data_IF_730445914751
#
_entry.id   IF_730445914751
#
_cell.length_a   1.000
_cell.length_b   1.000
_cell.length_c   1.000
_cell.angle_alpha   90.00
_cell.angle_beta   90.00
_cell.angle_gamma   90.00
#
_symmetry.space_group_name_H-M   'P 1'
#
loop_
_entity.id
_entity.type
_entity.pdbx_description
1 polymer ?
#
# COMPACT_ATOMS: atom_id res chain seq x y z
N UNK A 1 -18.02 -30.61 14.50
CA UNK A 1 -17.28 -29.78 15.43
C UNK A 1 -17.49 -28.11 14.36
N UNK A 2 -17.59 -27.45 15.18
CA UNK A 2 -18.38 -25.95 14.59
C UNK A 2 -16.52 -25.43 14.24
N UNK A 3 -17.08 -24.78 12.92
CA UNK A 3 -16.01 -24.02 12.64
C UNK A 3 -15.34 -22.68 13.07
N UNK A 4 -14.49 -22.21 13.95
CA UNK A 4 -14.40 -21.40 14.61
C UNK A 4 -14.44 -20.09 13.65
N UNK A 5 -14.78 -19.03 14.66
CA UNK A 5 -15.30 -17.47 13.76
C UNK A 5 -14.69 -17.08 13.37
N UNK A 6 -13.22 -16.75 13.37
CA UNK A 6 -12.63 -15.87 12.39
C UNK A 6 -11.94 -16.79 11.30
N UNK A 7 -12.43 -18.11 11.29
CA UNK A 7 -12.44 -19.16 10.07
C UNK A 7 -13.02 -18.39 8.97
N UNK A 8 -14.59 -18.41 9.46
CA UNK A 8 -15.46 -17.61 8.63
C UNK A 8 -15.48 -16.16 8.68
N UNK A 9 -15.21 -15.37 9.04
CA UNK A 9 -14.96 -14.24 8.81
C UNK A 9 -13.55 -13.97 7.82
N UNK A 10 -12.57 -14.82 8.03
CA UNK A 10 -11.51 -14.96 6.89
C UNK A 10 -11.91 -15.72 5.31
N UNK A 11 -12.95 -15.99 5.80
CA UNK A 11 -13.49 -16.76 4.15
C UNK A 11 -14.55 -16.04 3.19
N UNK A 12 -15.72 -15.28 4.74
CA UNK A 12 -16.37 -14.24 3.87
C UNK A 12 -15.55 -13.03 3.37
N UNK A 13 -14.43 -12.46 3.95
CA UNK A 13 -13.67 -11.36 3.51
C UNK A 13 -13.32 -11.69 2.32
N UNK A 14 -12.44 -12.96 2.11
CA UNK A 14 -11.84 -13.63 0.81
C UNK A 14 -13.04 -13.47 -0.60
N UNK A 15 -14.44 -13.86 0.08
CA UNK A 15 -14.82 -13.55 -1.35
C UNK A 15 -15.47 -12.62 -1.77
N UNK A 16 -15.68 -11.53 -0.34
CA UNK A 16 -15.94 -10.04 -0.58
C UNK A 16 -15.01 -9.32 -1.87
N UNK A 17 -13.58 -9.80 -1.09
CA UNK A 17 -12.40 -9.24 -1.97
C UNK A 17 -12.54 -10.18 -3.39
N UNK A 18 -13.10 -11.19 -3.60
CA UNK A 18 -12.93 -11.92 -4.78
C UNK A 18 -14.05 -11.66 -5.97
N UNK A 19 -14.90 -11.25 -5.06
CA UNK A 19 -16.31 -10.94 -5.80
C UNK A 19 -16.50 -9.11 -6.17
N UNK A 20 -15.73 -8.27 -6.10
CA UNK A 20 -14.89 -6.93 -5.54
C UNK A 20 -14.26 -6.83 -7.01
N UNK A 21 -12.97 -7.71 -6.76
CA UNK A 21 -11.98 -8.04 -7.80
C UNK A 21 -12.37 -8.37 -9.29
N UNK A 22 -13.04 -9.25 -9.28
CA UNK A 22 -13.99 -10.04 -10.96
C UNK A 22 -15.11 -8.56 -11.18
N UNK A 23 -15.70 -8.35 -10.47
CA UNK A 23 -16.46 -7.17 -10.67
C UNK A 23 -15.58 -5.78 -12.04
N UNK A 24 -14.51 -5.92 -10.99
CA UNK A 24 -14.03 -4.63 -11.49
C UNK A 24 -12.63 -5.13 -12.95
N UNK A 25 -12.27 -6.10 -12.96
CA UNK A 25 -11.68 -6.89 -14.12
C UNK A 25 -12.88 -6.86 -15.31
N UNK A 26 -14.13 -7.04 -14.80
CA UNK A 26 -14.79 -6.97 -15.90
C UNK A 26 -15.39 -5.34 -16.50
N UNK A 27 -14.92 -4.33 -15.78
CA UNK A 27 -15.30 -3.23 -16.03
C UNK A 27 -14.16 -3.15 -16.67
N UNK A 28 -12.92 -3.01 -16.20
CA UNK A 28 -11.43 -2.65 -16.97
C UNK A 28 -11.59 -3.55 -18.43
N UNK A 29 -12.20 -4.35 -18.58
CA UNK A 29 -12.35 -5.23 -20.11
C UNK A 29 -13.39 -4.60 -20.90
N UNK A 30 -14.37 -4.36 -20.14
CA UNK A 30 -15.75 -3.55 -21.21
C UNK A 30 -14.81 -2.26 -21.52
N UNK A 31 -14.07 -1.46 -21.74
CA UNK A 31 -13.72 -0.46 -21.67
C UNK A 31 -14.52 0.60 -21.00
N UNK A 32 -15.58 0.48 -19.97
CA UNK A 32 -16.19 1.69 -19.33
C UNK A 32 -15.47 2.55 -18.58
N UNK A 33 -14.83 2.45 -17.96
CA UNK A 33 -13.91 3.10 -17.02
C UNK A 33 -12.00 3.01 -17.16
N UNK A 34 -11.95 4.33 -18.12
CA UNK A 34 -10.32 4.40 -18.98
C UNK A 34 -9.55 4.48 -17.41
N UNK A 35 -9.82 4.57 -15.93
CA UNK A 35 -8.52 4.78 -14.81
C UNK A 35 -9.19 3.99 -14.17
N UNK A 36 -9.91 2.34 -14.05
CA UNK A 36 -9.44 1.74 -13.28
C UNK A 36 -8.29 0.37 -13.33
N UNK A 37 -7.38 0.41 -12.96
CA UNK A 37 -5.57 -0.40 -13.49
C UNK A 37 -5.60 -1.60 -12.28
N UNK A 38 -5.73 -2.72 -13.26
CA UNK A 38 -5.73 -4.20 -11.80
C UNK A 38 -4.44 -4.61 -12.51
N UNK A 39 -3.33 -4.32 -11.10
CA UNK A 39 -1.89 -4.91 -11.46
C UNK A 39 -1.96 -6.09 -10.70
N UNK A 40 -1.47 -6.79 -11.84
CA UNK A 40 -1.17 -8.02 -11.37
C UNK A 40 -0.23 -8.65 -10.19
N UNK A 41 -0.50 -9.64 -9.28
CA UNK A 41 0.55 -9.58 -8.00
C UNK A 41 2.00 -10.12 -8.35
N UNK A 42 2.69 -10.46 -9.21
CA UNK A 42 3.60 -10.66 -9.78
C UNK A 42 4.62 -9.14 -9.73
N UNK A 43 3.79 -8.51 -10.53
CA UNK A 43 4.00 -6.88 -10.97
C UNK A 43 4.53 -6.53 -9.65
N UNK A 44 3.58 -6.07 -8.71
CA UNK A 44 3.32 -5.65 -7.71
C UNK A 44 4.11 -6.52 -6.27
N UNK A 45 4.49 -7.28 -6.83
CA UNK A 45 5.53 -8.25 -5.07
C UNK A 45 7.31 -7.87 -5.81
N UNK A 46 7.35 -7.98 -7.24
CA UNK A 46 8.74 -7.09 -8.14
C UNK A 46 9.16 -6.09 -7.98
N UNK A 47 7.83 -4.77 -7.46
CA UNK A 47 7.84 -3.41 -7.30
C UNK A 47 8.24 -3.54 -6.08
N UNK A 48 7.57 -3.98 -4.85
CA UNK A 48 7.50 -3.95 -3.46
C UNK A 48 8.98 -4.07 -3.42
N UNK A 49 9.89 -5.85 -4.03
CA UNK A 49 10.92 -6.23 -3.39
C UNK A 49 12.02 -5.49 -4.14
N UNK A 50 12.29 -4.48 -5.10
CA UNK A 50 12.63 -3.64 -5.55
C UNK A 50 12.70 -2.86 -4.46
N UNK A 51 11.81 -1.83 -4.32
CA UNK A 51 12.21 -0.59 -3.58
C UNK A 51 12.37 -1.09 -2.26
N UNK A 52 12.02 -1.69 -1.64
CA UNK A 52 12.68 -2.84 -0.30
C UNK A 52 14.56 -2.58 -0.24
N UNK A 53 14.88 -3.23 -1.45
CA UNK A 53 15.86 -3.62 -1.17
C UNK A 53 16.86 -2.16 -1.74
N UNK A 54 16.32 -1.47 -3.21
CA UNK A 54 17.17 0.31 -2.41
C UNK A 54 17.15 0.91 -0.94
N UNK A 55 15.60 0.19 -0.62
CA UNK A 55 15.88 1.86 0.97
C UNK A 55 16.45 0.90 2.10
N UNK A 56 16.71 -0.49 1.66
CA UNK A 56 17.75 -1.37 2.66
C UNK A 56 19.26 -1.54 2.63
N UNK A 57 19.30 -0.88 1.29
CA UNK A 57 21.06 -1.31 0.72
C UNK A 57 22.16 -0.96 1.54
N UNK A 58 21.56 -0.13 2.34
CA UNK A 58 23.36 0.78 3.39
C UNK A 58 22.95 -0.17 4.53
N UNK A 59 22.23 -1.48 4.72
CA UNK A 59 22.05 -2.14 5.86
C UNK A 59 22.47 -4.05 5.76
N UNK A 60 21.35 -4.49 4.83
CA UNK A 60 21.21 -5.71 4.53
C UNK A 60 21.15 -5.61 2.80
N UNK A 61 21.55 -6.95 2.20
CA UNK A 61 21.23 -7.68 0.94
C UNK A 61 19.84 -8.42 1.66
N UNK A 62 18.57 -8.02 0.56
CA UNK A 62 16.94 -8.37 0.96
C UNK A 62 17.42 -9.87 -0.04
N UNK A 63 17.75 -9.68 -0.85
CA UNK A 63 17.87 -10.82 -2.23
C UNK A 63 18.41 -11.95 -1.10
N UNK A 64 19.48 -11.90 -0.12
CA UNK A 64 20.16 -12.73 0.13
C UNK A 64 19.20 -13.62 1.52
N UNK A 65 18.44 -12.63 2.26
CA UNK A 65 17.77 -13.12 3.02
C UNK A 65 17.00 -14.43 2.70
N UNK A 66 16.54 -14.75 1.56
CA UNK A 66 15.53 -15.51 1.05
C UNK A 66 16.43 -16.66 0.45
N UNK A 67 17.41 -16.78 0.15
CA UNK A 67 18.62 -17.72 -0.06
C UNK A 67 19.47 -18.26 0.50
N UNK A 68 20.04 -17.62 1.31
CA UNK A 68 21.07 -17.57 2.16
C UNK A 68 20.76 -17.49 3.84
N UNK A 69 20.67 -19.04 4.72
CA UNK A 69 20.23 -19.25 5.95
C UNK A 69 21.63 -18.53 6.83
N UNK A 70 23.05 -18.68 6.43
CA UNK A 70 23.89 -17.80 7.27
C UNK A 70 23.76 -16.58 7.33
N UNK A 71 23.72 -16.01 5.80
CA UNK A 71 23.42 -14.47 5.83
C UNK A 71 22.09 -14.04 6.76
N UNK A 72 21.38 -14.70 6.84
CA UNK A 72 20.58 -14.55 8.06
C UNK A 72 20.90 -14.57 9.87
N UNK A 73 21.30 -15.59 10.26
CA UNK A 73 21.61 -15.67 10.98
C UNK A 73 22.87 -14.39 11.36
N UNK A 74 23.70 -14.55 10.41
CA UNK A 74 24.86 -13.50 10.77
C UNK A 74 24.37 -12.18 11.32
N UNK A 75 22.68 -11.91 10.68
CA UNK A 75 22.25 -10.29 10.87
C UNK A 75 21.41 -10.90 12.59
N UNK A 76 20.96 -11.73 12.70
CA UNK A 76 20.80 -12.63 13.90
C UNK A 76 21.55 -12.11 15.45
N UNK A 77 22.43 -12.71 14.80
CA UNK A 77 23.89 -12.47 15.69
C UNK A 77 24.48 -11.29 16.27
N UNK A 78 24.15 -10.39 15.01
CA UNK A 78 24.80 -9.34 15.26
C UNK A 78 24.05 -8.23 16.30
N UNK A 79 23.99 -8.01 17.26
CA UNK A 79 23.29 -7.48 17.96
C UNK A 79 23.07 -5.92 17.36
N UNK A 80 23.82 -5.23 17.50
CA UNK A 80 23.93 -3.38 16.71
C UNK A 80 23.12 -4.01 15.32
N UNK A 81 23.84 -4.46 14.37
CA UNK A 81 22.92 -4.67 13.05
C UNK A 81 21.56 -5.03 13.33
N UNK A 82 20.92 -5.57 14.10
CA UNK A 82 19.63 -5.74 14.29
C UNK A 82 18.90 -4.44 15.30
N UNK A 83 19.62 -4.11 16.18
CA UNK A 83 18.63 -3.11 16.76
C UNK A 83 18.93 -2.15 15.67
N UNK A 84 19.65 -1.60 15.08
CA UNK A 84 19.67 -0.53 14.30
C UNK A 84 18.46 -0.98 12.68
N UNK A 85 18.64 -2.21 12.07
CA UNK A 85 17.40 -2.90 11.47
C UNK A 85 16.23 -2.94 11.96
N UNK A 86 15.93 -3.19 13.30
CA UNK A 86 14.90 -2.87 13.81
C UNK A 86 14.06 -0.97 14.46
N UNK A 87 15.26 -0.34 14.48
CA UNK A 87 14.72 0.77 14.58
C UNK A 87 14.15 1.77 13.13
N UNK A 88 14.90 0.72 12.27
CA UNK A 88 14.65 1.28 10.64
C UNK A 88 13.17 1.17 10.19
N UNK A 89 13.47 -0.28 10.46
CA UNK A 89 11.45 -1.12 10.26
C UNK A 89 10.61 -0.15 11.26
N UNK A 90 10.92 -0.11 12.55
CA UNK A 90 9.83 0.92 13.31
C UNK A 90 9.44 1.84 12.93
N UNK A 91 10.27 2.95 11.98
CA UNK A 91 10.04 4.57 11.48
C UNK A 91 9.09 4.21 10.41
N UNK A 92 10.13 3.34 9.53
CA UNK A 92 9.48 3.20 8.67
C UNK A 92 7.95 3.73 7.59
N UNK A 93 7.73 4.46 7.12
CA UNK A 93 6.39 4.77 6.72
C UNK A 93 6.01 4.62 4.99
N UNK A 94 5.16 3.72 4.92
CA UNK A 94 4.85 3.49 3.19
C UNK A 94 3.48 3.99 2.94
N UNK A 95 3.69 4.95 1.86
CA UNK A 95 2.07 5.10 1.17
C UNK A 95 2.02 4.75 0.01
N UNK A 96 0.63 4.30 -0.08
CA UNK A 96 -0.05 3.88 -1.23
C UNK A 96 -0.80 5.34 -2.11
N UNK A 97 -0.20 6.37 -3.04
CA UNK A 97 -1.23 7.44 -2.74
C UNK A 97 -2.71 6.97 -3.91
N UNK A 98 -2.91 5.75 -4.45
CA UNK A 98 -4.17 5.50 -5.26
C UNK A 98 -4.33 3.91 -4.68
N UNK A 99 -4.89 3.55 -3.68
CA UNK A 99 -4.46 2.28 -3.33
C UNK A 99 -5.10 1.35 -3.58
N UNK A 100 -5.97 1.48 -4.22
CA UNK A 100 -7.05 0.19 -4.94
C UNK A 100 -7.81 -0.30 -3.68
N UNK A 101 -7.46 -1.56 -4.24
CA UNK A 101 -8.00 -3.02 -3.02
C UNK A 101 -6.84 -3.07 -1.74
N UNK A 102 -5.63 -2.66 -2.54
CA UNK A 102 -4.71 -2.37 -1.18
C UNK A 102 -3.67 -3.66 -1.84
N UNK A 103 -3.45 -4.05 -3.03
CA UNK A 103 -2.34 -4.32 -3.41
C UNK A 103 -0.83 -4.48 -2.96
N UNK A 104 -0.81 -3.44 -3.14
CA UNK A 104 0.78 -2.84 -2.80
C UNK A 104 1.31 -2.88 -1.59
N UNK A 105 -0.09 -2.47 -0.78
CA UNK A 105 0.04 -2.28 0.81
C UNK A 105 0.45 -3.83 1.56
N UNK A 106 -0.33 -4.68 1.16
CA UNK A 106 -0.25 -6.17 1.83
C UNK A 106 1.52 -6.55 1.25
N UNK A 107 1.34 -6.73 -0.28
CA UNK A 107 2.49 -7.22 -0.68
C UNK A 107 3.93 -6.36 0.63
N UNK A 108 4.00 -5.23 0.76
CA UNK A 108 4.70 -4.53 1.55
C UNK A 108 5.10 -5.02 2.95
N UNK A 109 3.60 -5.43 3.52
CA UNK A 109 3.41 -6.38 4.58
C UNK A 109 3.78 -7.43 4.84
N UNK A 110 3.56 -8.14 3.86
CA UNK A 110 4.34 -9.42 4.00
C UNK A 110 5.76 -9.29 4.39
N UNK A 111 6.65 -8.49 3.25
CA UNK A 111 8.12 -8.27 3.21
C UNK A 111 8.46 -7.49 4.63
N UNK A 112 7.68 -6.42 5.16
CA UNK A 112 7.86 -6.56 6.60
C UNK A 112 7.87 -7.43 7.69
N UNK A 113 6.69 -8.11 7.35
CA UNK A 113 6.27 -8.80 8.35
C UNK A 113 7.66 -10.28 8.41
N UNK A 114 8.28 -10.54 7.44
CA UNK A 114 9.58 -12.10 7.07
C UNK A 114 10.75 -10.79 7.72
N UNK A 115 10.89 -9.20 7.75
CA UNK A 115 11.74 -8.62 8.19
C UNK A 115 12.09 -8.70 9.48
N UNK A 116 10.89 -8.22 10.38
CA UNK A 116 10.65 -8.07 11.73
C UNK A 116 10.61 -9.49 12.23
N UNK A 117 10.46 -10.69 11.63
CA UNK A 117 10.37 -11.85 12.28
C UNK A 117 11.83 -12.31 12.23
N UNK A 118 12.66 -12.26 11.71
CA UNK A 118 14.39 -12.17 11.19
C UNK A 118 14.53 -12.39 12.87
N UNK A 119 14.15 -10.01 12.71
CA UNK A 119 15.15 -10.10 14.30
C UNK A 119 14.11 -9.78 15.59
N UNK A 120 12.96 -10.19 15.52
CA UNK A 120 11.61 -10.35 16.44
C UNK A 120 10.99 -11.69 17.03
N UNK A 121 11.75 -12.94 17.27
CA UNK A 121 11.26 -14.03 16.96
C UNK A 121 10.53 -14.52 17.82
N UNK A 122 10.47 -14.02 18.91
CA UNK A 122 9.72 -14.14 20.07
C UNK A 122 8.39 -13.68 20.53
N UNK A 123 8.37 -12.70 19.31
CA UNK A 123 7.38 -11.95 19.29
C UNK A 123 5.63 -12.30 18.27
N UNK A 124 4.77 -12.29 18.97
CA UNK A 124 3.58 -12.66 18.38
C UNK A 124 3.52 -12.64 16.70
N UNK A 125 3.42 -13.36 15.97
CA UNK A 125 2.88 -13.16 14.37
C UNK A 125 1.64 -11.90 14.64
N UNK A 126 0.94 -12.08 15.43
CA UNK A 126 -0.58 -11.06 15.45
C UNK A 126 -0.28 -9.77 16.05
N UNK A 127 0.98 -9.29 16.75
CA UNK A 127 1.26 -7.94 17.35
C UNK A 127 2.48 -7.33 16.52
N UNK A 128 3.32 -8.32 15.56
CA UNK A 128 3.95 -7.76 14.34
C UNK A 128 2.87 -7.04 13.55
N UNK A 129 1.76 -7.63 12.81
CA UNK A 129 1.33 -7.31 11.59
C UNK A 129 0.23 -6.64 12.34
N UNK A 130 0.09 -6.45 13.92
CA UNK A 130 -0.80 -5.21 14.24
C UNK A 130 0.47 -4.07 14.18
N UNK A 131 1.27 -3.80 14.65
CA UNK A 131 2.36 -2.78 14.63
C UNK A 131 2.60 -2.41 12.86
N UNK A 132 2.36 -3.30 11.90
CA UNK A 132 2.70 -3.16 10.60
C UNK A 132 1.73 -2.65 9.67
N UNK A 133 0.44 -2.59 10.69
CA UNK A 133 -0.59 -2.45 9.94
C UNK A 133 -1.25 -1.10 10.71
N UNK A 134 -0.49 -0.53 11.87
CA UNK A 134 -1.01 0.39 12.85
C UNK A 134 0.32 2.12 12.32
N UNK A 135 1.48 1.22 12.29
CA UNK A 135 2.59 1.97 12.09
C UNK A 135 3.23 2.51 10.36
N UNK A 136 3.28 1.61 10.05
CA UNK A 136 4.05 1.07 8.91
C UNK A 136 2.99 1.82 7.45
N UNK A 137 2.20 1.38 7.27
CA UNK A 137 1.18 1.12 6.30
C UNK A 137 0.19 2.46 6.35
N UNK A 138 0.18 3.33 5.06
CA UNK A 138 -0.52 4.26 4.83
C UNK A 138 -1.40 3.73 3.23
N UNK A 139 -2.69 4.51 2.87
CA UNK A 139 -3.21 4.64 1.45
C UNK A 139 -4.61 5.44 1.31
N UNK A 140 -4.23 6.13 0.26
CA UNK A 140 -5.50 6.88 0.48
C UNK A 140 -5.85 6.08 -1.37
N UNK A 141 -7.45 6.47 -0.99
CA UNK A 141 -8.64 6.03 -2.34
C UNK A 141 -9.23 6.99 -2.32
N UNK A 142 -10.20 7.41 -3.39
CA UNK A 142 -11.00 7.97 -3.92
C UNK A 142 -12.21 7.31 -3.59
N UNK A 143 -12.30 6.24 -4.28
CA UNK A 143 -13.49 5.32 -4.37
C UNK A 143 -13.74 4.35 -3.01
N UNK A 144 -14.60 5.00 -2.48
CA UNK A 144 -14.98 4.54 -1.11
C UNK A 144 -15.49 2.59 -1.30
N UNK A 145 -15.62 2.36 -2.01
CA UNK A 145 -15.57 0.62 -1.76
C UNK A 145 -14.33 0.27 -1.96
N UNK A 146 -13.48 0.20 -2.99
CA UNK A 146 -12.30 0.39 -2.93
C UNK A 146 -11.15 0.71 -1.53
N UNK A 147 -11.66 1.54 -0.92
CA UNK A 147 -10.74 2.06 0.08
C UNK A 147 -11.62 0.76 1.54
N UNK A 148 -12.71 0.72 1.46
CA UNK A 148 -13.42 -0.58 2.26
C UNK A 148 -12.50 -1.99 1.90
N UNK A 149 -12.18 -2.27 0.92
CA UNK A 149 -11.89 -3.60 0.49
C UNK A 149 -10.04 -3.25 0.66
N UNK A 150 -9.17 -2.46 0.48
CA UNK A 150 -8.35 -2.20 1.53
C UNK A 150 -8.26 -2.84 3.08
N UNK A 151 -8.75 -1.92 3.42
CA UNK A 151 -9.11 -2.34 4.78
C UNK A 151 -8.85 -3.67 5.48
N UNK A 152 -10.30 -4.30 4.77
CA UNK A 152 -10.51 -5.39 5.02
C UNK A 152 -9.70 -6.80 4.45
N UNK A 153 -8.82 -6.25 3.31
CA UNK A 153 -7.40 -7.01 2.67
C UNK A 153 -6.13 -7.08 3.79
N UNK A 154 -6.45 -6.05 4.77
CA UNK A 154 -5.28 -5.92 5.89
C UNK A 154 -5.79 -6.73 7.23
N UNK A 155 -7.23 -6.81 7.79
CA UNK A 155 -7.57 -7.30 8.77
C UNK A 155 -7.62 -9.02 8.28
N UNK A 156 -7.23 -9.37 6.93
CA UNK A 156 -8.05 -10.44 6.35
C UNK A 156 -6.67 -11.02 6.88
N UNK A 157 -5.34 -10.46 6.66
CA UNK A 157 -4.00 -10.81 6.44
C UNK A 157 -3.58 -10.71 8.01
N UNK A 158 -3.98 -9.65 8.79
CA UNK A 158 -4.02 -9.63 10.45
C UNK A 158 -4.20 -11.14 11.33
N UNK A 159 -5.29 -11.20 10.79
CA UNK A 159 -6.22 -12.86 11.29
C UNK A 159 -5.66 -13.78 10.39
N UNK A 160 -4.55 -14.06 9.60
CA UNK A 160 -3.81 -15.29 8.68
C UNK A 160 -2.88 -15.77 9.79
N UNK A 161 -3.05 -15.39 10.68
CA UNK A 161 -1.42 -15.72 11.82
C UNK A 161 -2.35 -17.21 12.27
N UNK A 162 -1.35 -17.94 12.71
CA UNK A 162 -1.61 -19.29 13.69
C UNK A 162 -2.23 -19.12 14.76
N UNK A 163 -1.33 -18.10 15.70
CA UNK A 163 -2.33 -17.71 16.91
C UNK A 163 -2.89 -16.27 17.11
N UNK A 164 -3.85 -16.21 17.64
CA UNK A 164 -4.92 -15.31 17.57
C UNK A 164 -5.43 -14.89 19.25
N UNK A 165 -5.26 -13.55 19.34
CA UNK A 165 -5.28 -13.62 21.35
C UNK A 165 -7.20 -14.09 21.04
N UNK A 166 -7.05 -14.96 22.78
CA UNK A 166 -8.75 -15.17 22.88
C UNK A 166 -10.05 -14.34 23.06
N UNK A 167 -9.61 -13.21 23.26
CA UNK A 167 -10.48 -12.37 23.63
C UNK A 167 -11.72 -11.15 21.90
N UNK A 168 -10.07 -11.63 21.14
CA UNK A 168 -10.35 -11.57 19.80
C UNK A 168 -11.37 -12.09 19.19
N UNK A 169 -11.12 -13.54 19.69
CA UNK A 169 -11.67 -14.96 19.23
C UNK A 169 -13.20 -14.20 19.30
N UNK A 170 -13.60 -13.48 21.09
CA UNK A 170 -14.47 -13.94 21.39
C UNK A 170 -15.32 -12.38 20.97
N UNK A 171 -14.45 -11.47 20.31
CA UNK A 171 -15.55 -10.38 19.79
C UNK A 171 -16.07 -10.50 18.21
N UNK A 172 -15.66 -11.21 17.48
CA UNK A 172 -16.25 -11.96 16.11
C UNK A 172 -16.74 -13.07 15.92
N UNK A 173 -18.17 -12.81 16.13
CA UNK A 173 -19.07 -13.93 16.05
C UNK A 173 -19.17 -14.32 14.72
N UNK A 174 -19.70 -15.87 15.06
CA UNK A 174 -20.09 -16.95 13.74
C UNK A 174 -20.82 -16.65 13.00
N UNK A 175 -21.19 -15.66 12.53
CA UNK A 175 -22.37 -15.45 11.62
C UNK A 175 -22.33 -13.72 11.06
N UNK A 176 -21.24 -13.00 11.18
CA UNK A 176 -20.40 -11.66 10.71
C UNK A 176 -21.00 -11.53 9.27
N UNK A 177 -22.33 -10.31 9.36
CA UNK A 177 -22.81 -10.11 7.95
C UNK A 177 -21.94 -9.24 7.46
N UNK A 178 -21.84 -8.63 6.23
CA UNK A 178 -20.89 -7.55 5.94
C UNK A 178 -21.38 -5.98 7.07
N UNK A 179 -22.26 -5.88 6.65
CA UNK A 179 -23.22 -4.25 7.39
C UNK A 179 -22.50 -4.35 8.42
N UNK A 180 -22.31 -5.52 9.55
CA UNK A 180 -22.03 -5.61 10.98
C UNK A 180 -19.99 -5.21 10.89
N UNK A 181 -19.58 -5.55 10.04
CA UNK A 181 -17.82 -5.51 9.65
C UNK A 181 -17.42 -3.93 10.20
N UNK A 182 -17.90 -3.13 10.00
CA UNK A 182 -17.66 -2.19 10.25
C UNK A 182 -17.81 -2.05 12.00
N UNK A 183 -18.64 -2.44 12.79
CA UNK A 183 -18.94 -2.39 14.20
C UNK A 183 -18.22 -3.03 14.87
N UNK A 184 -17.68 -4.31 14.20
CA UNK A 184 -17.11 -5.34 15.16
C UNK A 184 -15.32 -5.27 14.91
N UNK A 185 -15.35 -4.34 13.36
CA UNK A 185 -13.62 -4.05 13.53
C UNK A 185 -13.07 -2.78 14.58
N UNK A 186 -14.31 -2.40 14.85
CA UNK A 186 -14.10 -0.90 15.84
C UNK A 186 -13.80 -1.28 16.99
N UNK A 187 -14.37 -2.60 17.84
CA UNK A 187 -14.39 -3.14 19.01
C UNK A 187 -12.67 -3.69 18.69
N UNK A 188 -12.08 -4.06 18.03
CA UNK A 188 -10.51 -4.73 17.57
C UNK A 188 -9.40 -3.35 17.94
N UNK A 189 -10.18 -2.05 18.04
CA UNK A 189 -8.85 -0.91 18.55
C UNK A 189 -8.17 -0.51 17.64
N UNK A 190 -8.25 -1.46 16.29
CA UNK A 190 -7.15 -1.65 15.18
C UNK A 190 -7.26 -0.09 14.50
N UNK A 191 -6.22 0.63 14.46
CA UNK A 191 -5.57 1.52 13.80
C UNK A 191 -5.15 1.20 12.50
N UNK A 192 -6.25 1.43 11.79
CA UNK A 192 -5.53 1.28 10.14
C UNK A 192 -5.65 2.69 9.03
N UNK A 193 -4.66 3.14 8.76
CA UNK A 193 -4.41 4.35 8.31
C UNK A 193 -4.49 4.50 6.66
N UNK A 194 -6.16 3.58 6.08
CA UNK A 194 -6.17 3.82 5.26
C UNK A 194 -7.45 5.07 4.71
N UNK A 195 -7.36 6.20 4.15
CA UNK A 195 -7.98 6.99 3.90
C UNK A 195 -9.14 7.43 2.63
N UNK A 196 -10.29 7.53 2.65
CA UNK A 196 -11.59 8.01 1.83
C UNK A 196 -10.90 9.38 1.34
N UNK A 197 -10.09 9.45 -0.09
CA UNK A 197 -9.98 10.75 0.11
C UNK A 197 -9.42 11.04 -1.63
N UNK A 198 -9.51 12.22 -1.87
CA UNK A 198 -8.60 12.60 -3.25
C UNK A 198 -7.45 13.16 -2.55
N UNK A 199 -6.38 12.32 -3.55
CA UNK A 199 -4.95 12.47 -3.36
C UNK A 199 -4.05 13.39 -3.92
N UNK A 200 -4.84 14.18 -4.87
CA UNK A 200 -4.24 15.57 -5.12
C UNK A 200 -4.82 16.93 -4.90
N UNK A 201 -5.99 16.44 -4.00
CA UNK A 201 -6.81 17.61 -3.36
C UNK A 201 -6.32 18.02 -1.86
N UNK A 202 -5.97 16.36 -1.24
CA UNK A 202 -5.99 16.55 0.36
C UNK A 202 -4.36 17.80 0.30
N UNK A 203 -4.72 18.28 1.51
CA UNK A 203 -3.86 18.98 2.15
C UNK A 203 -2.69 18.59 3.46
N UNK A 204 -2.64 17.33 3.09
CA UNK A 204 -1.41 16.64 4.25
C UNK A 204 -0.40 17.21 3.72
N UNK A 205 0.27 17.04 4.67
CA UNK A 205 1.92 17.30 4.49
C UNK A 205 2.64 16.41 5.36
N UNK A 206 2.14 15.48 5.62
CA UNK A 206 2.81 14.30 6.01
C UNK A 206 3.66 13.43 5.08
N UNK A 207 5.14 13.45 5.27
CA UNK A 207 6.16 12.76 4.27
C UNK A 207 6.32 11.33 4.79
N UNK A 208 6.69 10.98 4.00
CA UNK A 208 6.58 9.03 4.19
C UNK A 208 7.79 8.60 3.25
N UNK A 209 8.96 7.60 4.00
CA UNK A 209 10.11 7.13 3.59
C UNK A 209 9.84 5.98 2.03
N UNK A 210 8.66 5.87 1.99
CA UNK A 210 8.31 5.15 0.76
C UNK A 210 6.98 5.35 0.38
N UNK A 211 7.26 5.48 -0.92
CA UNK A 211 5.99 6.26 -1.81
C UNK A 211 6.18 5.13 -2.65
N UNK A 212 4.74 4.42 -3.09
CA UNK A 212 4.86 3.23 -3.86
C UNK A 212 3.32 2.79 -4.42
N UNK A 213 2.92 2.74 -5.49
CA UNK A 213 1.66 2.59 -6.50
C UNK A 213 1.18 2.25 -7.78
N UNK A 214 0.30 2.64 -7.86
CA UNK A 214 -0.29 2.43 -9.49
C UNK A 214 -1.33 3.31 -9.83
N UNK A 215 -1.07 4.64 -10.01
CA UNK A 215 -2.31 5.65 -9.92
C UNK A 215 -2.93 5.51 -11.06
N UNK A 216 -3.78 6.13 -11.27
CA UNK A 216 -4.64 6.27 -12.15
C UNK A 216 -4.24 6.96 -13.44
N UNK A 217 -4.65 6.43 -14.65
CA UNK A 217 -3.69 6.83 -15.96
C UNK A 217 -4.69 7.39 -16.95
N UNK A 218 -5.44 8.40 -16.57
CA UNK A 218 -6.34 9.59 -17.01
C UNK A 218 -5.94 10.24 -18.40
N UNK A 219 -5.89 10.46 -19.27
CA UNK A 219 -5.63 11.53 -20.14
C UNK A 219 -6.32 12.99 -19.92
N UNK A 220 -5.78 13.65 -19.67
CA UNK A 220 -6.31 15.44 -19.71
C UNK A 220 -8.38 15.52 -20.66
N UNK A 221 -8.30 14.91 -21.77
CA UNK A 221 -9.47 15.17 -22.56
C UNK A 221 -10.17 14.00 -22.01
N UNK A 222 -10.34 13.17 -20.82
CA UNK A 222 -11.47 12.36 -20.49
C UNK A 222 -11.43 13.15 -18.97
N UNK A 223 -10.54 13.80 -18.33
CA UNK A 223 -11.26 14.61 -17.19
C UNK A 223 -12.76 15.21 -17.51
N UNK A 224 -13.99 15.13 -17.22
CA UNK A 224 -14.81 15.58 -17.09
C UNK A 224 -14.91 17.06 -16.49
N UNK A 225 -14.20 16.99 -15.34
CA UNK A 225 -15.05 17.91 -14.25
C UNK A 225 -13.71 19.34 -14.65
N UNK A 226 -14.33 20.61 -15.49
CA UNK A 226 -13.26 21.35 -15.91
C UNK A 226 -12.99 22.11 -14.09
N UNK A 227 -13.83 22.70 -13.07
CA UNK A 227 -13.25 23.05 -11.96
C UNK A 227 -12.10 22.00 -11.44
N UNK A 228 -11.92 20.55 -11.34
CA UNK A 228 -10.75 19.85 -11.30
C UNK A 228 -9.76 19.95 -12.17
N UNK A 229 -9.59 20.18 -13.19
CA UNK A 229 -8.43 20.70 -13.91
C UNK A 229 -8.04 22.10 -13.96
N UNK A 230 -9.20 22.90 -12.85
CA UNK A 230 -8.68 24.38 -12.73
C UNK A 230 -7.83 24.16 -11.37
N UNK A 231 -8.24 23.24 -10.49
CA UNK A 231 -7.36 23.21 -9.47
C UNK A 231 -6.30 22.85 -9.25
N UNK A 232 -5.79 21.50 -10.45
CA UNK A 232 -5.00 20.80 -10.49
C UNK A 232 -3.63 21.77 -11.29
N UNK A 233 -4.10 22.41 -12.09
CA UNK A 233 -3.62 23.56 -13.22
C UNK A 233 -2.91 24.50 -11.98
N UNK A 234 -3.90 25.06 -11.06
CA UNK A 234 -3.31 26.06 -9.97
C UNK A 234 -2.17 25.56 -9.07
N UNK A 235 -2.28 24.07 -8.69
CA UNK A 235 -1.46 23.54 -7.92
C UNK A 235 -0.41 23.16 -7.90
N UNK A 236 -0.14 22.36 -9.47
CA UNK A 236 0.57 21.38 -9.96
C UNK A 236 1.49 22.29 -10.94
N UNK A 237 2.73 22.33 -10.90
CA UNK A 237 3.34 22.78 -12.04
C UNK A 237 3.55 21.64 -13.18
N UNK A 238 3.39 20.58 -13.03
CA UNK A 238 3.46 19.33 -14.12
C UNK A 238 2.06 19.19 -14.43
N UNK A 239 0.84 20.11 -14.27
CA UNK A 239 -0.21 20.37 -15.04
C UNK A 239 -0.25 20.95 -16.42
N UNK A 240 0.66 20.73 -17.16
CA UNK A 240 1.38 21.04 -17.99
C UNK A 240 0.61 20.39 -19.58
N UNK A 241 0.02 21.77 -20.27
CA UNK A 241 -0.72 21.37 -21.74
C UNK A 241 -1.82 19.90 -21.21
N UNK A 242 -1.67 18.97 -21.71
CA UNK A 242 -2.69 17.82 -22.18
C UNK A 242 -2.07 16.82 -21.15
N UNK A 243 -1.92 17.27 -19.79
CA UNK A 243 -1.35 16.30 -19.20
C UNK A 243 -1.82 15.07 -18.95
N UNK A 244 -1.35 13.58 -18.55
CA UNK A 244 -1.75 12.99 -18.20
C UNK A 244 -1.93 12.82 -16.31
N UNK A 245 -2.93 11.93 -15.89
CA UNK A 245 -3.34 12.36 -14.35
C UNK A 245 -2.06 11.61 -13.33
N UNK A 246 -1.54 10.31 -14.16
CA UNK A 246 -0.49 9.73 -13.69
C UNK A 246 0.58 10.35 -13.11
N UNK A 247 1.02 11.82 -14.09
CA UNK A 247 2.27 12.44 -13.71
C UNK A 247 2.13 13.45 -12.57
N UNK A 248 0.66 13.92 -12.50
CA UNK A 248 0.52 14.71 -11.62
C UNK A 248 0.51 13.76 -9.95
N UNK A 249 -0.16 12.94 -10.22
CA UNK A 249 0.31 11.64 -9.01
C UNK A 249 2.21 11.96 -8.80
N UNK A 250 2.48 11.51 -9.39
CA UNK A 250 4.28 11.49 -9.47
C UNK A 250 4.79 12.57 -9.14
N UNK A 251 4.43 14.02 -9.64
CA UNK A 251 4.12 15.39 -8.79
C UNK A 251 4.35 15.14 -7.28
N UNK A 252 3.02 15.01 -7.12
CA UNK A 252 2.25 15.02 -5.72
C UNK A 252 3.43 14.42 -5.19
N UNK A 253 3.95 12.65 -5.31
CA UNK A 253 4.06 11.83 -4.43
C UNK A 253 5.36 12.27 -4.12
N UNK A 254 6.28 13.14 -5.34
CA UNK A 254 7.84 13.77 -4.68
C UNK A 254 7.74 15.02 -3.57
N UNK A 255 6.41 15.51 -3.72
CA UNK A 255 6.47 16.38 -2.53
C UNK A 255 6.25 16.00 -1.44
N UNK A 256 5.95 14.69 -1.41
CA UNK A 256 5.48 13.91 -0.30
C UNK A 256 6.40 12.76 0.49
N UNK A 257 7.58 13.04 0.09
CA UNK A 257 8.39 12.38 0.53
C UNK A 257 9.59 12.86 0.98
N UNK A 258 10.02 11.89 1.60
CA UNK A 258 11.10 12.35 2.87
C UNK A 258 12.18 12.36 2.32
N UNK A 259 13.28 13.87 2.52
CA UNK A 259 14.01 14.22 2.13
C UNK A 259 15.42 13.68 2.71
N UNK A 260 16.25 13.33 1.58
CA UNK A 260 17.42 12.75 1.68
C UNK A 260 17.16 10.72 2.09
N UNK A 261 16.55 10.82 2.34
CA UNK A 261 16.13 8.78 2.73
C UNK A 261 14.90 8.49 1.97
N UNK A 262 13.75 9.00 1.45
CA UNK A 262 12.80 8.59 0.60
C UNK A 262 12.76 7.93 -0.51
N UNK A 263 12.24 6.62 -0.79
CA UNK A 263 12.45 5.83 -2.12
C UNK A 263 10.73 6.05 -2.60
N UNK A 264 10.94 5.94 -4.14
CA UNK A 264 9.58 6.39 -4.62
C UNK A 264 9.84 5.38 -5.82
N UNK A 265 8.88 4.89 -6.21
CA UNK A 265 8.17 3.66 -7.27
C UNK A 265 7.13 3.44 -7.74
N UNK A 266 6.89 4.21 -8.60
CA UNK A 266 5.33 3.97 -9.37
C UNK A 266 5.20 3.25 -10.21
N UNK A 267 3.81 2.91 -11.17
CA UNK A 267 3.66 2.18 -12.51
C UNK A 267 3.08 3.23 -13.38
N UNK A 268 3.85 3.65 -14.14
CA UNK A 268 3.29 4.74 -15.02
C UNK A 268 3.43 5.13 -16.50
N UNK A 269 2.81 5.50 -17.53
CA UNK A 269 2.65 5.49 -18.63
C UNK A 269 3.87 5.67 -18.92
N UNK A 270 4.98 5.22 -19.73
CA UNK A 270 5.88 5.17 -20.74
C UNK A 270 5.52 7.02 -21.36
N UNK A 271 4.80 7.76 -22.14
CA UNK A 271 3.99 8.65 -22.65
C UNK A 271 5.05 9.93 -22.18
N UNK A 272 5.25 10.27 -21.21
CA UNK A 272 5.29 11.11 -20.35
C UNK A 272 7.18 11.33 -20.63
N UNK A 273 7.56 10.40 -21.15
CA UNK A 273 9.27 10.05 -21.14
C UNK A 273 9.55 10.97 -22.94
N UNK A 274 8.93 11.13 -24.11
CA UNK A 274 8.50 12.21 -24.86
C UNK A 274 7.90 13.08 -25.07
N UNK A 275 6.22 12.81 -24.37
CA UNK A 275 5.09 13.77 -25.11
C UNK A 275 5.44 14.89 -24.15
N UNK A 276 4.83 16.06 -24.83
CA UNK A 276 5.14 17.53 -24.22
C UNK A 276 4.93 17.89 -22.83
N UNK A 277 3.57 16.81 -22.63
CA UNK A 277 2.85 17.47 -21.30
C UNK A 277 3.95 16.45 -20.47
N UNK A 278 5.03 16.05 -20.91
CA UNK A 278 5.90 15.41 -19.72
C UNK A 278 7.08 16.38 -20.01
N UNK A 279 7.25 17.22 -20.38
CA UNK A 279 8.43 18.43 -20.14
C UNK A 279 8.95 18.78 -18.66
N UNK A 280 7.69 18.49 -17.92
CA UNK A 280 7.44 19.72 -17.10
C UNK A 280 8.18 18.96 -15.69
N UNK A 281 7.61 17.43 -15.79
CA UNK A 281 8.17 16.11 -15.00
C UNK A 281 9.59 16.12 -14.94
N UNK A 282 9.64 15.35 -16.23
CA UNK A 282 11.47 15.04 -16.51
C UNK A 282 12.17 16.31 -16.24
N UNK A 283 11.85 17.68 -16.08
CA UNK A 283 12.70 18.73 -15.22
C UNK A 283 12.88 18.48 -13.98
N UNK A 284 11.65 18.27 -13.14
CA UNK A 284 11.48 17.76 -12.19
C UNK A 284 12.58 16.69 -11.53
N UNK A 285 12.44 15.79 -12.24
CA UNK A 285 12.89 14.39 -11.71
C UNK A 285 14.70 14.26 -12.04
N UNK A 286 14.95 15.58 -12.66
CA UNK A 286 16.27 15.85 -12.81
C UNK A 286 17.26 16.74 -11.91
N UNK A 287 16.11 17.54 -11.19
CA UNK A 287 16.54 18.56 -10.04
C UNK A 287 16.68 17.92 -8.56
#
# INVERSE_FOLDING_TARGET
MKTPPIKILSETIKNIITDFETEKSDRAESKQDLGIIYTPKIIVEYIVSNIFRIYFSDLIEIEKLFENANYRNDIIENDVLSEILHRKLRNLTILDPACGSGRFLISAADLLFKLYKLINSELSDFEIKRTIIEKNLYGIEIEKQACIISKLRLISWLFSSKEIPLDINRIIPNDLKIEDLNHNINKLNLKINIFQKDFLLDSSSNTYEIIIGNPPYIENKKIKKSVYKKKLKKRFSCAYRLFDLSIIFLERAIELLQQNIGCLSMILTNKFLSADYGIKIRELLIN
#
